data_IF_464989013748
#
_entry.id   IF_464989013748
#
_cell.length_a   1.000
_cell.length_b   1.000
_cell.length_c   1.000
_cell.angle_alpha   90.00
_cell.angle_beta   90.00
_cell.angle_gamma   90.00
#
_symmetry.space_group_name_H-M   'P 1'
#
loop_
_entity.id
_entity.type
_entity.pdbx_description
1 polymer ?
#
# COMPACT_ATOMS: atom_id res chain seq x y z
N UNK A 1 10.65 10.49 2.71
CA UNK A 1 10.55 10.87 1.24
C UNK A 1 9.18 11.70 1.27
N UNK A 2 9.76 12.97 0.96
CA UNK A 2 8.52 14.14 1.08
C UNK A 2 7.77 14.18 -0.31
N UNK A 3 6.61 13.58 -0.43
CA UNK A 3 5.91 13.61 -2.11
C UNK A 3 4.99 14.86 -2.12
N UNK A 4 4.97 15.76 -3.12
CA UNK A 4 3.68 16.37 -3.61
C UNK A 4 2.77 15.90 -3.86
N UNK A 5 1.58 16.22 -3.89
CA UNK A 5 0.80 15.96 -4.26
C UNK A 5 -0.31 16.99 -4.36
N UNK A 6 -0.64 17.34 -5.81
CA UNK A 6 -1.14 18.59 -5.83
C UNK A 6 -2.84 18.69 -5.53
N UNK A 7 -3.30 17.37 -5.56
CA UNK A 7 -4.84 17.01 -4.79
C UNK A 7 -5.03 17.03 -3.83
N UNK A 8 -3.93 17.35 -2.91
CA UNK A 8 -4.13 16.95 -1.20
C UNK A 8 -4.46 18.53 -0.79
N UNK A 9 -5.14 18.98 0.31
CA UNK A 9 -5.30 20.37 0.86
C UNK A 9 -3.34 20.32 1.21
N UNK A 10 -3.03 19.76 1.95
CA UNK A 10 -1.37 20.14 2.47
C UNK A 10 -0.53 19.04 1.19
N UNK A 11 0.38 19.92 0.03
CA UNK A 11 0.67 19.19 -0.50
C UNK A 11 2.01 18.74 -0.76
N UNK A 12 2.20 18.97 0.61
CA UNK A 12 3.83 18.05 1.11
C UNK A 12 3.84 17.16 2.50
N UNK A 13 3.32 16.03 2.36
CA UNK A 13 3.69 15.17 2.90
C UNK A 13 4.09 13.65 2.91
N UNK A 14 3.93 12.47 4.07
CA UNK A 14 4.49 11.15 3.71
C UNK A 14 3.83 10.53 3.88
N UNK A 15 3.61 9.77 2.41
CA UNK A 15 2.77 8.77 1.61
C UNK A 15 3.15 7.26 2.49
N UNK A 16 2.08 6.62 2.96
CA UNK A 16 1.60 5.66 3.68
C UNK A 16 0.73 4.82 2.59
N UNK A 17 0.59 3.79 2.31
CA UNK A 17 -0.36 2.39 2.34
C UNK A 17 -1.04 2.25 3.94
N UNK A 18 -1.95 1.68 4.08
CA UNK A 18 -2.81 1.35 4.87
C UNK A 18 -3.68 -0.17 4.68
N UNK A 19 -3.71 -1.45 5.63
CA UNK A 19 -4.72 -1.99 5.02
C UNK A 19 -5.98 -1.61 6.66
N UNK A 20 -7.26 -1.29 6.20
CA UNK A 20 -8.51 -0.67 6.86
C UNK A 20 -9.29 -1.93 6.88
N UNK A 21 -9.72 -2.18 8.46
CA UNK A 21 -11.08 -3.05 8.39
C UNK A 21 -12.14 -1.94 7.86
N UNK A 22 -12.66 -3.05 7.16
CA UNK A 22 -14.63 -2.81 6.44
C UNK A 22 -15.11 -2.42 7.19
N UNK A 23 -15.59 -2.75 8.42
CA UNK A 23 -16.75 -2.90 9.61
C UNK A 23 -16.10 -1.69 10.70
N UNK A 24 -14.82 -1.52 10.86
CA UNK A 24 -14.94 -0.37 11.73
C UNK A 24 -13.29 -0.11 11.23
N UNK A 25 -13.14 1.52 11.30
CA UNK A 25 -11.98 2.22 11.16
C UNK A 25 -10.56 1.96 11.75
N UNK A 26 -10.15 0.72 11.68
CA UNK A 26 -9.14 0.10 12.43
C UNK A 26 -8.21 -0.45 11.39
N UNK A 27 -6.74 0.09 11.72
CA UNK A 27 -5.65 -0.02 10.71
C UNK A 27 -4.93 -1.25 11.04
N UNK A 28 -4.95 -2.27 10.33
CA UNK A 28 -4.96 -4.30 10.73
C UNK A 28 -2.84 -3.72 9.71
N UNK A 29 -2.59 -3.04 9.05
CA UNK A 29 -1.52 -2.73 8.73
C UNK A 29 -1.13 -1.31 8.12
N UNK A 30 0.17 -0.64 8.19
CA UNK A 30 0.91 0.67 7.54
C UNK A 30 1.90 0.50 7.18
N UNK A 31 2.43 0.69 5.99
CA UNK A 31 3.80 0.55 5.61
C UNK A 31 4.11 1.63 4.71
N UNK A 32 5.13 2.36 4.73
CA UNK A 32 5.66 3.28 3.52
C UNK A 32 5.44 3.22 2.16
N UNK A 33 5.08 3.94 1.02
CA UNK A 33 5.35 3.78 0.21
C UNK A 33 6.67 3.51 -0.70
N UNK A 34 7.87 3.61 0.27
CA UNK A 34 9.55 3.47 -0.46
C UNK A 34 9.45 4.17 -1.35
N UNK A 35 9.10 5.30 -1.63
CA UNK A 35 9.94 6.17 -2.63
C UNK A 35 11.01 6.59 -2.44
N UNK A 36 11.86 6.46 -4.02
CA UNK A 36 13.47 6.22 -3.98
C UNK A 36 14.10 4.83 -3.68
N UNK A 37 13.33 3.88 -3.32
CA UNK A 37 13.80 2.53 -3.26
C UNK A 37 13.99 1.65 -4.64
N UNK A 38 14.94 1.31 -4.96
CA UNK A 38 15.45 0.70 -6.22
C UNK A 38 15.69 -0.98 -6.54
N UNK A 39 14.40 -0.99 -5.41
CA UNK A 39 14.69 -2.89 -5.22
C UNK A 39 13.77 -3.37 -6.42
N UNK A 40 13.89 -4.63 -6.67
CA UNK A 40 12.37 -5.18 -8.08
C UNK A 40 11.42 -5.50 -7.35
N UNK A 41 11.12 -4.82 -5.82
CA UNK A 41 9.57 -5.40 -5.61
C UNK A 41 8.97 -4.25 -4.95
N UNK A 42 7.89 -4.67 -5.15
CA UNK A 42 6.50 -3.66 -4.95
C UNK A 42 6.72 -2.96 -2.86
N UNK A 43 7.06 -2.12 -2.16
CA UNK A 43 6.33 -1.68 -1.21
C UNK A 43 5.29 -2.86 -0.85
N UNK A 44 4.03 -3.42 -1.29
CA UNK A 44 2.99 -4.04 -1.24
C UNK A 44 3.64 -5.94 -1.02
N UNK A 45 4.28 -6.29 -1.98
CA UNK A 45 5.17 -7.52 -1.92
C UNK A 45 6.36 -7.55 -0.71
N UNK A 46 7.37 -6.62 -0.26
CA UNK A 46 7.68 -6.99 0.85
C UNK A 46 7.14 -6.51 2.12
N UNK A 47 6.11 -5.71 2.21
CA UNK A 47 5.11 -6.05 3.28
C UNK A 47 4.56 -7.40 3.71
N UNK A 48 4.04 -8.35 2.53
CA UNK A 48 3.67 -9.51 2.79
C UNK A 48 4.66 -10.70 2.58
N UNK A 49 5.50 -10.49 2.51
CA UNK A 49 6.83 -11.08 2.60
C UNK A 49 6.97 -11.34 4.21
N UNK A 50 6.65 -10.37 4.93
CA UNK A 50 7.24 -10.37 6.08
C UNK A 50 5.89 -11.07 7.17
N UNK A 51 4.57 -10.66 6.60
CA UNK A 51 3.43 -11.32 7.21
C UNK A 51 2.41 -11.85 6.16
N UNK A 52 3.16 -13.19 5.82
CA UNK A 52 2.67 -14.42 5.29
C UNK A 52 0.99 -14.59 4.88
N UNK A 53 0.67 -14.39 6.06
CA UNK A 53 -1.20 -14.42 5.95
C UNK A 53 -1.63 -12.89 5.00
N UNK A 54 -1.24 -12.47 4.56
CA UNK A 54 -1.57 -11.14 3.99
C UNK A 54 -1.39 -11.44 2.19
N UNK A 55 -0.19 -12.14 2.04
CA UNK A 55 -0.24 -12.51 0.39
C UNK A 55 -1.47 -13.02 -0.58
N UNK A 56 -2.45 -13.72 -0.07
CA UNK A 56 -3.55 -14.38 -0.37
C UNK A 56 -4.23 -12.80 -0.22
N UNK A 57 -4.86 -12.20 0.32
CA UNK A 57 -5.87 -10.82 0.21
C UNK A 57 -4.96 -9.89 -0.82
N UNK A 58 -3.37 -9.78 -0.59
CA UNK A 58 -2.84 -8.61 -1.81
C UNK A 58 -2.81 -9.73 -3.03
N UNK A 59 -3.16 -11.06 -3.25
CA UNK A 59 -3.14 -11.18 -4.33
C UNK A 59 -4.45 -11.57 -5.31
N UNK A 60 -5.77 -11.61 -4.68
CA UNK A 60 -6.81 -11.04 -4.51
C UNK A 60 -7.40 -10.07 -5.25
N UNK A 61 -6.72 -8.96 -4.29
CA UNK A 61 -6.87 -7.25 -5.03
C UNK A 61 -6.26 -7.35 -6.51
N UNK A 62 -5.13 -7.92 -6.30
CA UNK A 62 -4.12 -7.38 -7.74
C UNK A 62 -4.94 -8.38 -8.88
N UNK A 63 -5.74 -9.19 -8.24
CA UNK A 63 -6.25 -9.88 -9.41
C UNK A 63 -7.44 -9.50 -9.96
N UNK A 64 -8.25 -8.59 -9.13
CA UNK A 64 -9.46 -7.80 -9.68
C UNK A 64 -8.88 -6.31 -10.67
N UNK A 65 -7.73 -6.13 -10.46
CA UNK A 65 -7.23 -5.04 -10.98
C UNK A 65 -7.35 -5.50 -12.84
N UNK A 66 -6.83 -6.83 -12.90
CA UNK A 66 -6.37 -7.26 -14.00
C UNK A 66 -7.76 -7.59 -15.19
N UNK A 67 -8.81 -8.09 -13.83
CA UNK A 67 -10.12 -8.82 -14.45
C UNK A 67 -10.65 -7.49 -15.13
N UNK A 68 -10.40 -6.41 -14.57
CA UNK A 68 -11.05 -5.09 -14.97
C UNK A 68 -10.79 -3.97 -16.14
N UNK A 69 -10.16 -4.67 -17.41
CA UNK A 69 -9.89 -4.22 -18.84
C UNK A 69 -10.93 -5.01 -19.71
#
# INVERSE_FOLDING_TARGET
AKTNMPSKPDNYGLRFYAVVGWSSLYVHALWNNSSGNNMPSTPAERYTNLFQTLRTPLYNTLRVEDASI
#
